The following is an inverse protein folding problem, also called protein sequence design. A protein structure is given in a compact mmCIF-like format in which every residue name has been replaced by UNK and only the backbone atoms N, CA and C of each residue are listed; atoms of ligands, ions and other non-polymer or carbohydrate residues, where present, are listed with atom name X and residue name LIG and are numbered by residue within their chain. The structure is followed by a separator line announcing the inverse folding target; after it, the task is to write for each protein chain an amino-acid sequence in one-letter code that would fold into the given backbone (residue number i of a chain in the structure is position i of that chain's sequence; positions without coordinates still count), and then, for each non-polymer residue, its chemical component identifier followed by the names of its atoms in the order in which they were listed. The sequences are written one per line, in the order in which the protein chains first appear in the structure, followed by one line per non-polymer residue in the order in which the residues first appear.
data_IF_725144350869
#
_entry.id   IF_725144350869
#
_cell.length_a   1.000
_cell.length_b   1.000
_cell.length_c   1.000
_cell.angle_alpha   90.00
_cell.angle_beta   90.00
_cell.angle_gamma   90.00
#
_symmetry.space_group_name_H-M   'P 1'
#
loop_
_entity.id
_entity.type
_entity.pdbx_description
1 polymer ?
#
# COMPACT_ATOMS: atom_id res chain seq x y z
N UNK A 1 -4.91 -1.49 -4.81
CA UNK A 1 -5.02 -0.65 -4.12
C UNK A 1 -6.00 -0.67 -3.52
N UNK A 2 -6.40 -0.66 -1.82
CA UNK A 2 -7.17 -0.79 -0.96
C UNK A 2 -7.09 0.50 -0.25
N UNK A 3 -7.28 1.72 -0.50
CA UNK A 3 -7.07 2.94 0.03
C UNK A 3 -7.56 2.82 1.55
N UNK A 4 -8.59 2.39 1.70
CA UNK A 4 -9.31 2.27 3.14
C UNK A 4 -8.06 1.82 4.21
N UNK A 5 -8.06 0.23 4.03
CA UNK A 5 -6.72 -0.64 4.46
C UNK A 5 -5.55 0.41 4.87
N UNK A 6 -5.21 1.34 4.07
CA UNK A 6 -3.62 2.00 4.19
C UNK A 6 -4.19 3.24 4.71
N UNK A 7 -4.67 3.97 4.73
CA UNK A 7 -5.46 5.36 5.61
C UNK A 7 -5.43 4.69 6.61
N UNK A 8 -6.20 3.90 6.97
CA UNK A 8 -7.13 3.24 8.07
C UNK A 8 -5.90 2.64 9.28
N UNK A 9 -4.78 1.66 8.57
CA UNK A 9 -3.90 0.94 9.55
C UNK A 9 -2.60 2.32 10.09
N UNK A 10 -2.47 3.19 8.63
CA UNK A 10 -1.55 4.69 8.83
C UNK A 10 -2.16 5.11 10.06
N UNK A 11 -3.45 4.97 10.70
CA UNK A 11 -3.95 6.28 11.95
C UNK A 11 -3.88 7.67 11.40
N UNK A 12 -3.45 8.86 12.96
CA UNK A 12 -3.76 9.85 12.18
C UNK A 12 -2.37 10.98 12.16
N UNK A 13 -1.38 9.95 12.15
CA UNK A 13 0.20 10.55 12.03
C UNK A 13 0.19 11.46 10.42
N UNK A 14 0.16 12.42 10.10
CA UNK A 14 0.32 13.01 9.01
C UNK A 14 1.57 12.12 8.11
N UNK A 15 2.43 11.74 8.19
CA UNK A 15 3.75 11.28 8.06
C UNK A 15 3.74 10.05 7.59
N UNK A 16 2.79 9.24 8.43
CA UNK A 16 2.45 7.86 7.68
C UNK A 16 1.46 7.98 6.61
N UNK A 17 0.37 8.70 6.54
CA UNK A 17 -0.95 9.27 5.90
C UNK A 17 0.19 9.51 4.45
N UNK A 18 0.97 10.47 4.59
CA UNK A 18 1.44 10.41 3.30
C UNK A 18 2.48 9.36 2.79
N UNK A 19 3.25 8.61 3.98
CA UNK A 19 4.03 7.59 3.23
C UNK A 19 3.08 6.37 2.56
N UNK A 20 1.80 6.16 3.22
CA UNK A 20 0.88 5.39 2.54
C UNK A 20 0.18 6.08 1.60
N UNK A 21 -0.06 7.37 1.39
CA UNK A 21 -0.18 7.74 0.14
C UNK A 21 1.42 7.25 -1.63
N UNK A 22 2.32 7.32 -0.76
CA UNK A 22 3.50 7.20 -2.13
C UNK A 22 3.87 5.76 -1.83
N UNK A 23 3.02 5.05 -0.93
CA UNK A 23 3.82 3.46 -1.64
C UNK A 23 3.51 2.63 -2.75
N UNK A 24 2.68 3.21 -3.76
CA UNK A 24 2.53 2.93 -5.01
C UNK A 24 3.42 3.43 -5.95
N UNK A 25 3.69 4.83 -5.48
CA UNK A 25 5.55 5.58 -6.42
C UNK A 25 6.40 4.91 -6.18
N UNK A 26 6.99 4.48 -5.33
CA UNK A 26 7.85 4.25 -4.45
C UNK A 26 8.57 3.11 -5.05
N UNK A 27 9.48 2.98 -5.84
CA UNK A 27 9.90 1.47 -6.70
C UNK A 27 11.21 0.88 -5.64
N UNK A 28 11.81 -0.01 -5.32
CA UNK A 28 13.01 -0.39 -5.18
C UNK A 28 12.83 -0.95 -3.41
N UNK A 29 14.17 -1.40 -3.19
CA UNK A 29 14.34 -0.76 -1.44
C UNK A 29 14.27 -0.07 -0.64
N UNK A 30 13.33 -0.36 0.29
CA UNK A 30 13.60 1.09 1.19
C UNK A 30 14.68 1.30 2.03
N UNK A 31 14.79 2.01 2.25
CA UNK A 31 15.99 3.02 2.81
C UNK A 31 16.94 2.76 1.81
N UNK A 32 17.14 2.17 0.59
CA UNK A 32 18.20 2.44 -0.36
C UNK A 32 18.41 3.92 -0.85
N UNK A 33 19.88 4.09 -0.28
CA UNK A 33 20.62 5.66 -0.56
C UNK A 33 20.71 5.61 -1.86
N UNK A 34 21.33 5.11 -2.59
CA UNK A 34 21.76 4.88 -3.90
C UNK A 34 20.88 5.57 -4.55
N UNK A 35 21.10 6.61 -6.29
CA UNK A 35 20.48 7.08 -7.23
C UNK A 35 19.58 6.65 -8.12
N UNK A 36 19.85 5.41 -7.80
CA UNK A 36 18.24 4.10 -8.56
C UNK A 36 17.84 3.92 -7.64
N UNK A 37 17.40 4.44 -6.48
CA UNK A 37 16.03 4.53 -5.71
C UNK A 37 15.03 5.26 -6.37
N UNK A 38 13.74 5.01 -6.70
CA UNK A 38 12.70 6.27 -7.00
C UNK A 38 12.28 7.07 -6.34
N UNK A 39 13.08 6.90 -4.97
CA UNK A 39 12.17 7.60 -4.06
C UNK A 39 14.08 8.28 -3.29
N UNK A 40 13.80 9.90 -2.68
CA UNK A 40 15.20 9.91 -2.09
C UNK A 40 14.58 9.82 -0.72
N UNK A 41 15.26 8.70 -0.18
CA UNK A 41 14.54 8.44 1.34
C UNK A 41 15.51 8.89 1.63
N UNK A 42 16.82 9.33 1.72
CA UNK A 42 17.24 10.26 2.35
C UNK A 42 17.23 11.66 2.68
N UNK A 43 16.12 12.34 1.74
CA UNK A 43 15.30 13.28 2.56
C UNK A 43 13.99 13.51 2.99
N UNK A 44 13.31 12.12 2.95
CA UNK A 44 12.28 12.11 3.43
C UNK A 44 12.10 11.79 4.84
N UNK A 45 11.22 12.35 5.68
CA UNK A 45 10.45 12.24 7.00
C UNK A 45 10.90 10.95 7.25
N UNK A 46 11.26 10.40 8.79
CA UNK A 46 11.49 9.19 8.90
C UNK A 46 9.52 8.11 9.10
N UNK A 47 8.84 9.39 9.37
CA UNK A 47 7.32 8.74 9.38
C UNK A 47 7.08 8.59 7.98
N UNK A 48 7.45 9.10 6.79
CA UNK A 48 6.90 8.99 5.48
C UNK A 48 7.75 7.56 4.84
N UNK A 49 8.64 7.34 5.67
CA UNK A 49 9.53 6.08 4.80
C UNK A 49 8.73 4.82 5.65
N UNK A 50 9.09 5.34 7.19
CA UNK A 50 7.69 4.27 7.78
C UNK A 50 6.07 3.92 7.08
N UNK A 51 5.72 4.72 6.84
CA UNK A 51 4.26 4.51 5.82
C UNK A 51 4.36 4.39 4.82
N UNK A 52 5.48 4.04 3.68
CA UNK A 52 5.56 3.66 2.48
C UNK A 52 5.93 2.24 3.25
N UNK A 53 6.72 1.74 3.90
CA UNK A 53 7.16 0.27 4.41
C UNK A 53 5.84 -0.23 4.86
N UNK A 54 4.89 0.14 5.82
CA UNK A 54 4.02 -0.27 6.02
C UNK A 54 2.41 -0.13 5.09
N UNK A 55 2.60 0.33 4.06
CA UNK A 55 1.55 0.40 2.78
C UNK A 55 2.14 -0.77 1.92
N UNK A 56 3.45 -1.43 1.77
CA UNK A 56 4.23 -2.50 1.31
C UNK A 56 3.91 -3.42 2.17
N UNK A 57 3.56 -3.31 3.09
CA UNK A 57 3.14 -4.95 4.34
C UNK A 57 1.94 -5.15 4.32
N UNK A 58 0.99 -4.41 3.77
CA UNK A 58 -0.64 -4.30 3.78
C UNK A 58 -0.70 -4.89 2.39
N UNK A 59 -0.01 -4.59 1.30
CA UNK A 59 -0.29 -5.16 0.41
C UNK A 59 0.22 -6.64 0.32
N UNK A 60 1.54 -6.99 0.60
CA UNK A 60 1.89 -8.17 0.96
C UNK A 60 0.84 -9.12 1.71
N UNK A 61 0.73 -8.80 3.01
CA UNK A 61 -0.11 -9.44 3.58
C UNK A 61 -1.69 -9.94 3.19
N UNK A 62 -2.39 -8.64 2.91
CA UNK A 62 -3.41 -8.80 1.90
C UNK A 62 -3.88 -9.68 0.59
N UNK A 63 -2.72 -9.47 -0.22
CA UNK A 63 -3.22 -10.57 -1.53
C UNK A 63 -2.69 -11.91 -1.09
N UNK A 64 -2.53 -12.40 0.00
CA UNK A 64 -2.20 -14.04 0.58
C UNK A 64 -3.36 -14.30 1.18
N UNK A 65 -4.36 -13.73 1.87
CA UNK A 65 -5.48 -13.95 2.88
C UNK A 65 -6.16 -14.89 1.46
N UNK A 66 -6.81 -15.91 2.50
CA UNK A 66 -7.55 -16.64 1.49
C UNK A 66 -8.90 -16.20 1.56
N UNK A 67 -9.21 -15.29 2.47
CA UNK A 67 -11.07 -15.01 2.41
C UNK A 67 -10.80 -13.77 1.04
N UNK A 68 -9.92 -13.05 0.95
CA UNK A 68 -9.47 -12.41 -0.03
C UNK A 68 -9.81 -12.60 -1.84
N UNK A 69 -8.92 -13.92 -1.51
CA UNK A 69 -8.65 -14.63 -2.55
C UNK A 69 -9.59 -15.06 -3.50
N UNK A 70 -10.65 -16.03 -2.27
CA UNK A 70 -12.07 -16.48 -2.80
C UNK A 70 -13.36 -15.11 -3.06
N UNK A 71 -12.63 -14.24 -2.74
CA UNK A 71 -13.95 -12.82 -2.53
C UNK A 71 -13.41 -12.58 -4.34
N UNK A 72 -11.97 -12.23 -4.47
CA UNK A 72 -11.90 -11.99 -5.70
C UNK A 72 -12.20 -13.10 -7.11
N UNK A 73 -12.31 -13.72 -6.89
CA UNK A 73 -12.18 -15.12 -7.87
C UNK A 73 -13.84 -15.60 -7.76
N UNK A 74 -14.84 -15.15 -6.52
CA UNK A 74 -15.92 -15.16 -6.92
C UNK A 74 -16.79 -14.17 -7.90
N UNK A 75 -15.89 -12.84 -8.09
CA UNK A 75 -16.50 -11.97 -8.84
C UNK A 75 -16.60 -11.71 -9.93
N UNK A 76 -17.07 -11.55 -11.31
CA UNK A 76 -17.23 -11.43 -12.63
C UNK A 76 -15.61 -10.24 -13.32
N UNK A 77 -14.85 -11.64 -13.60
CA UNK A 77 -13.48 -11.35 -14.46
C UNK A 77 -13.49 -10.14 -15.26
N UNK A 78 -14.46 -9.65 -15.98
CA UNK A 78 -15.16 -8.32 -16.30
C UNK A 78 -15.03 -7.06 -15.68
N UNK A 79 -15.08 -7.33 -14.28
CA UNK A 79 -14.91 -5.98 -13.46
C UNK A 79 -13.79 -5.99 -12.33
N UNK A 80 -13.00 -6.72 -12.65
CA UNK A 80 -11.56 -6.54 -12.06
C UNK A 80 -10.83 -5.31 -11.73
N UNK A 81 -10.79 -3.95 -12.51
CA UNK A 81 -10.73 -2.60 -12.27
C UNK A 81 -11.88 -2.17 -10.98
N UNK A 82 -13.06 -2.88 -10.56
CA UNK A 82 -13.40 -2.83 -9.42
C UNK A 82 -13.54 -3.33 -8.21
N UNK A 83 -12.53 -4.36 -8.34
CA UNK A 83 -12.35 -5.66 -6.91
C UNK A 83 -11.36 -5.01 -6.12
N UNK A 84 -10.79 -4.23 -6.22
CA UNK A 84 -10.20 -3.22 -5.24
C UNK A 84 -11.09 -2.37 -4.50
N UNK A 85 -12.31 -1.71 -5.04
CA UNK A 85 -13.16 -0.82 -4.56
C UNK A 85 -14.23 -2.20 -3.58
N UNK A 86 -14.12 -2.65 -4.02
CA UNK A 86 -15.51 -3.57 -3.52
C UNK A 86 -14.66 -4.47 -2.15
N UNK A 87 -13.14 -4.79 -2.33
CA UNK A 87 -13.02 -4.79 -0.75
C UNK A 87 -12.61 -4.13 0.27
N UNK A 88 -12.37 -2.38 0.08
CA UNK A 88 -12.12 -1.69 0.19
C UNK A 88 -13.42 -1.04 1.05
N UNK A 89 -14.64 -1.48 0.51
CA UNK A 89 -16.51 -1.34 1.69
C UNK A 89 -16.72 -2.49 2.28
N UNK A 90 -15.80 -3.80 2.68
CA UNK A 90 -16.31 -4.59 2.86
C UNK A 90 -16.04 -4.83 4.76
#
# INVERSE_FOLDING_TARGET
MNYLAHFHLAGDDPGLLIGALLGDFVKGEIGSKTFLSAARFDVLPEQTIAGIALHRSVDANFDTLEDLLAFRASMDPSSRRYHGIAIDLM
#
